data_IF_548507689611
#
_entry.id   IF_548507689611
#
_cell.length_a   1.000
_cell.length_b   1.000
_cell.length_c   1.000
_cell.angle_alpha   90.00
_cell.angle_beta   90.00
_cell.angle_gamma   90.00
#
_symmetry.space_group_name_H-M   'P 1'
#
loop_
_entity.id
_entity.type
_entity.pdbx_description
1 polymer ?
#
# COMPACT_ATOMS: atom_id res chain seq x y z
N UNK A 1 -75.17 20.49 41.15
CA UNK A 1 -74.74 20.75 39.76
C UNK A 1 -73.42 19.47 39.93
N UNK A 2 -73.12 18.71 39.28
CA UNK A 2 -72.05 17.96 39.76
C UNK A 2 -71.55 17.91 37.63
N UNK A 3 -70.29 18.39 38.03
CA UNK A 3 -69.56 19.02 36.73
C UNK A 3 -68.47 17.44 36.31
N UNK A 4 -68.99 16.47 35.83
CA UNK A 4 -68.14 15.71 34.97
C UNK A 4 -66.71 15.79 34.46
N UNK A 5 -65.55 15.98 34.81
CA UNK A 5 -64.33 16.50 34.21
C UNK A 5 -63.87 15.08 33.31
N UNK A 6 -64.18 15.27 31.93
CA UNK A 6 -63.57 13.92 30.93
C UNK A 6 -62.39 14.10 30.79
N UNK A 7 -61.34 12.90 31.11
CA UNK A 7 -60.26 12.92 31.23
C UNK A 7 -59.90 12.73 29.84
N UNK A 8 -59.18 12.91 28.83
CA UNK A 8 -58.93 12.71 27.54
C UNK A 8 -57.49 11.30 27.82
N UNK A 9 -56.97 10.74 26.81
CA UNK A 9 -55.90 10.15 27.05
C UNK A 9 -55.18 10.25 25.90
N UNK A 10 -54.32 11.00 26.13
CA UNK A 10 -53.43 11.09 25.34
C UNK A 10 -52.63 9.70 25.18
N UNK A 11 -52.48 9.44 23.58
CA UNK A 11 -51.71 8.20 22.96
C UNK A 11 -50.60 8.64 22.83
N UNK A 12 -49.84 8.58 23.38
CA UNK A 12 -47.90 8.90 23.01
C UNK A 12 -47.59 7.82 22.33
N UNK A 13 -47.53 8.41 20.59
CA UNK A 13 -47.10 7.38 19.46
C UNK A 13 -45.37 7.33 19.74
N UNK A 14 -45.23 6.35 20.43
CA UNK A 14 -43.47 6.02 20.43
C UNK A 14 -43.39 5.83 18.69
N UNK A 15 -42.81 7.11 18.42
CA UNK A 15 -42.22 6.78 16.73
C UNK A 15 -40.98 6.30 17.28
N UNK A 16 -40.59 4.76 17.15
CA UNK A 16 -39.55 3.99 17.22
C UNK A 16 -38.44 4.40 15.63
N UNK A 17 -37.52 5.54 16.16
CA UNK A 17 -36.52 6.30 14.92
C UNK A 17 -35.46 4.61 14.84
N UNK A 18 -36.00 4.15 13.92
CA UNK A 18 -34.99 2.83 13.32
C UNK A 18 -33.52 3.97 12.90
N UNK A 19 -32.67 3.52 14.15
CA UNK A 19 -31.25 4.41 13.88
C UNK A 19 -30.72 3.17 12.52
N UNK A 20 -31.07 3.67 11.78
CA UNK A 20 -29.97 2.84 10.52
C UNK A 20 -28.30 3.15 11.12
N UNK A 21 -27.47 1.93 11.49
CA UNK A 21 -26.78 1.73 11.92
C UNK A 21 -25.45 2.44 10.81
N UNK A 22 -25.35 3.47 11.24
CA UNK A 22 -24.17 3.99 10.33
C UNK A 22 -22.69 3.49 10.69
N UNK A 23 -21.64 2.71 9.68
CA UNK A 23 -20.46 2.03 10.04
C UNK A 23 -19.65 2.68 10.92
N UNK A 24 -18.55 2.01 11.83
CA UNK A 24 -17.52 2.67 12.74
C UNK A 24 -16.61 3.26 11.91
N UNK A 25 -15.58 3.80 12.14
CA UNK A 25 -14.63 4.33 12.10
C UNK A 25 -13.86 3.57 13.52
N UNK A 26 -12.47 2.81 13.13
CA UNK A 26 -11.77 1.84 14.04
C UNK A 26 -10.09 2.95 13.75
N UNK A 27 -9.52 3.40 14.81
CA UNK A 27 -8.57 3.54 14.86
C UNK A 27 -7.75 2.43 15.30
N UNK A 28 -6.88 1.73 14.32
CA UNK A 28 -6.06 0.68 14.96
C UNK A 28 -4.74 1.03 15.29
N UNK A 29 -4.50 0.39 16.43
CA UNK A 29 -2.57 1.12 17.16
C UNK A 29 -2.09 0.52 16.22
N UNK A 30 -1.68 1.11 15.47
CA UNK A 30 -0.42 0.14 14.32
C UNK A 30 0.96 0.42 15.35
N UNK A 31 2.08 -1.13 15.27
CA UNK A 31 3.06 -0.03 15.44
C UNK A 31 3.75 0.20 14.02
N UNK A 32 5.15 0.77 14.51
CA UNK A 32 6.12 0.91 13.31
C UNK A 32 6.22 -0.28 11.67
N UNK A 33 6.18 -0.20 10.87
CA UNK A 33 5.73 -1.34 9.85
C UNK A 33 7.20 -1.94 9.84
N UNK A 34 7.42 -3.00 9.83
CA UNK A 34 8.30 -3.92 9.28
C UNK A 34 7.57 -4.96 8.34
N UNK A 35 8.15 -4.08 6.78
CA UNK A 35 7.08 -4.92 5.95
C UNK A 35 7.89 -5.17 4.79
N UNK A 36 7.94 -6.23 3.94
CA UNK A 36 8.60 -6.90 2.73
C UNK A 36 7.64 -6.91 1.75
N UNK A 37 7.74 -5.91 0.47
CA UNK A 37 6.71 -5.98 -0.79
C UNK A 37 7.47 -6.71 -1.83
N UNK A 38 6.74 -8.08 -1.83
CA UNK A 38 7.02 -8.67 -3.32
C UNK A 38 6.23 -8.29 -4.33
N UNK A 39 6.73 -7.53 -5.70
CA UNK A 39 6.47 -7.22 -6.43
C UNK A 39 6.79 -7.63 -7.77
N UNK A 40 5.71 -8.81 -8.26
CA UNK A 40 5.97 -9.53 -9.54
C UNK A 40 4.56 -9.06 -10.70
N UNK A 41 5.63 -8.29 -11.13
CA UNK A 41 4.53 -7.86 -12.75
C UNK A 41 4.66 -8.77 -14.09
N UNK A 42 3.25 -8.22 -14.78
CA UNK A 42 3.58 -8.90 -15.88
C UNK A 42 3.47 -8.08 -16.97
N UNK A 43 3.23 -6.75 -16.33
CA UNK A 43 3.52 -5.26 -17.35
C UNK A 43 4.21 -4.34 -16.56
N UNK A 44 5.15 -3.30 -17.24
CA UNK A 44 6.19 -2.56 -15.87
C UNK A 44 5.68 -1.47 -16.13
N UNK A 45 4.44 -1.27 -16.85
CA UNK A 45 3.46 0.12 -17.06
C UNK A 45 2.72 0.20 -15.44
N UNK A 46 2.57 -1.19 -15.18
CA UNK A 46 1.65 -1.37 -13.34
C UNK A 46 2.58 -1.02 -12.46
N UNK A 47 4.10 -0.76 -12.33
CA UNK A 47 5.03 -0.44 -11.66
C UNK A 47 4.24 1.05 -10.61
N UNK A 48 3.26 1.70 -10.53
CA UNK A 48 2.74 2.76 -9.95
C UNK A 48 1.94 1.95 -9.43
N UNK A 49 0.60 1.47 -9.77
CA UNK A 49 -0.37 0.73 -8.93
C UNK A 49 0.68 -0.21 -7.93
N UNK A 50 1.33 -0.52 -7.91
CA UNK A 50 2.27 -1.46 -6.81
C UNK A 50 2.95 -0.46 -5.80
N UNK A 51 3.28 0.49 -6.33
CA UNK A 51 3.95 1.64 -5.55
C UNK A 51 2.77 2.58 -4.91
N UNK A 52 2.19 2.65 -5.41
CA UNK A 52 0.68 2.45 -4.36
C UNK A 52 0.24 2.40 -3.36
N UNK A 53 0.98 0.87 -3.05
CA UNK A 53 0.69 0.36 -1.79
C UNK A 53 1.22 0.47 -0.88
N UNK A 54 3.03 0.78 -1.21
CA UNK A 54 4.22 1.02 -0.60
C UNK A 54 3.95 2.43 0.01
N UNK A 55 2.98 3.65 -0.81
CA UNK A 55 2.58 4.91 -0.64
C UNK A 55 1.55 4.44 0.46
N UNK A 56 0.78 3.97 0.33
CA UNK A 56 -0.39 3.61 1.36
C UNK A 56 -0.10 3.68 2.75
N UNK A 57 0.86 2.67 2.73
CA UNK A 57 1.20 1.98 4.42
C UNK A 57 1.94 3.03 4.78
N UNK A 58 2.98 3.52 3.73
CA UNK A 58 4.37 4.78 4.10
C UNK A 58 3.69 6.23 5.23
N UNK A 59 2.30 6.54 3.72
CA UNK A 59 1.49 7.70 4.48
C UNK A 59 0.82 7.66 5.71
N UNK A 60 -0.05 6.42 5.95
CA UNK A 60 -0.68 6.09 6.65
C UNK A 60 -0.16 6.56 7.99
N UNK A 61 1.54 5.86 8.19
CA UNK A 61 2.14 5.78 9.52
C UNK A 61 3.02 7.00 9.74
N UNK A 62 3.79 7.87 8.63
CA UNK A 62 3.87 8.61 8.71
C UNK A 62 3.05 10.38 8.95
N UNK A 63 1.96 10.25 8.85
CA UNK A 63 0.68 10.72 9.01
C UNK A 63 0.06 10.95 9.91
N UNK A 64 -0.63 11.82 10.62
CA UNK A 64 -1.70 11.44 11.76
C UNK A 64 -2.92 10.75 11.72
N UNK A 65 -3.12 10.40 12.78
CA UNK A 65 -2.63 10.19 13.93
C UNK A 65 -1.45 9.42 14.39
N UNK A 66 -0.74 8.77 13.32
CA UNK A 66 0.37 7.66 14.04
C UNK A 66 2.13 8.37 14.24
N UNK A 67 2.19 9.30 13.34
CA UNK A 67 3.21 10.41 12.78
C UNK A 67 4.86 9.63 13.29
N UNK A 68 4.54 8.65 12.82
CA UNK A 68 6.23 7.94 13.00
C UNK A 68 6.97 8.71 12.03
N UNK A 69 8.10 7.95 12.73
CA UNK A 69 9.23 9.49 11.50
C UNK A 69 9.82 8.02 10.43
N UNK A 70 10.09 8.72 9.46
CA UNK A 70 10.53 7.68 8.28
C UNK A 70 11.16 6.91 8.73
N UNK A 71 12.34 6.96 9.77
CA UNK A 71 13.38 6.00 9.85
C UNK A 71 12.64 4.89 10.90
N UNK A 72 11.56 5.45 11.72
CA UNK A 72 10.86 4.03 12.50
C UNK A 72 10.61 2.84 11.53
N UNK A 73 9.89 3.29 10.25
CA UNK A 73 9.62 2.33 9.44
C UNK A 73 10.74 1.37 8.56
N UNK A 74 10.28 0.28 8.80
CA UNK A 74 11.51 -1.07 8.27
C UNK A 74 10.72 -1.54 7.04
N UNK A 75 10.63 -0.67 5.82
CA UNK A 75 10.10 -1.10 4.27
C UNK A 75 11.18 -1.75 3.11
N UNK A 76 11.13 -3.09 3.15
CA UNK A 76 11.61 -3.59 1.85
C UNK A 76 10.47 -3.86 0.44
N UNK A 77 11.21 -2.95 -0.59
CA UNK A 77 10.59 -3.44 -1.62
C UNK A 77 11.64 -4.30 -2.84
N UNK A 78 10.93 -5.49 -3.38
CA UNK A 78 11.56 -6.20 -3.87
C UNK A 78 10.90 -6.71 -5.17
N UNK A 79 11.81 -6.45 -6.39
CA UNK A 79 11.62 -6.70 -7.60
C UNK A 79 11.96 -7.58 -8.35
N UNK A 80 11.39 -8.46 -9.25
CA UNK A 80 11.55 -9.64 -9.51
C UNK A 80 10.86 -10.30 -10.84
N UNK A 81 9.91 -9.16 -11.34
CA UNK A 81 8.91 -9.06 -12.70
C UNK A 81 9.39 -8.47 -13.47
N UNK A 82 8.91 -8.20 -14.76
CA UNK A 82 9.14 -7.41 -15.77
C UNK A 82 9.26 -5.88 -15.45
N UNK A 83 8.92 -5.45 -13.93
CA UNK A 83 9.05 -4.03 -13.32
C UNK A 83 10.52 -3.89 -13.34
N UNK A 84 11.43 -4.76 -13.26
CA UNK A 84 13.06 -4.34 -12.95
C UNK A 84 13.53 -3.44 -14.24
N UNK A 85 12.59 -3.62 -15.38
CA UNK A 85 13.02 -2.61 -16.38
C UNK A 85 13.03 -1.12 -16.00
N UNK A 86 11.97 -0.90 -15.05
CA UNK A 86 11.96 -0.12 -14.84
C UNK A 86 12.98 1.26 -13.86
N UNK A 87 13.82 0.44 -13.54
CA UNK A 87 14.99 0.72 -12.79
C UNK A 87 16.31 0.54 -13.07
N UNK A 88 15.90 0.38 -14.83
CA UNK A 88 17.40 0.31 -15.20
C UNK A 88 17.92 1.63 -16.16
N UNK A 89 19.18 2.43 -16.29
CA UNK A 89 18.83 3.64 -15.73
C UNK A 89 18.95 4.17 -17.59
N UNK A 90 19.02 3.00 -18.54
CA UNK A 90 18.74 3.43 -20.12
C UNK A 90 17.52 3.59 -20.29
N UNK A 91 16.28 3.26 -19.38
CA UNK A 91 15.22 3.43 -19.46
C UNK A 91 14.42 4.28 -18.48
N UNK A 92 15.16 4.78 -18.27
CA UNK A 92 14.72 6.13 -17.28
C UNK A 92 13.69 7.51 -17.68
N UNK A 93 14.14 7.97 -18.61
CA UNK A 93 13.34 9.16 -19.47
C UNK A 93 11.91 8.16 -19.40
N UNK A 94 11.80 6.69 -20.13
CA UNK A 94 10.30 6.11 -19.93
C UNK A 94 9.45 6.30 -18.64
N UNK A 95 10.14 5.82 -18.03
CA UNK A 95 9.83 5.57 -16.60
C UNK A 95 10.22 6.52 -15.56
N UNK A 96 10.45 7.63 -15.72
CA UNK A 96 10.82 9.00 -14.66
C UNK A 96 10.28 9.23 -13.90
N UNK A 97 8.52 8.96 -13.61
CA UNK A 97 7.71 9.49 -12.80
C UNK A 97 7.89 8.04 -11.67
N UNK A 98 7.99 6.85 -11.88
CA UNK A 98 8.15 5.85 -10.97
C UNK A 98 9.77 5.75 -10.31
N UNK A 99 10.96 6.41 -11.25
CA UNK A 99 12.13 6.09 -10.87
C UNK A 99 11.74 7.32 -9.80
N UNK A 100 11.61 8.88 -9.78
CA UNK A 100 11.23 9.57 -9.35
C UNK A 100 10.77 9.48 -7.93
N UNK A 101 10.07 8.85 -7.65
CA UNK A 101 9.10 8.19 -7.08
C UNK A 101 9.62 7.35 -6.38
N UNK A 102 10.30 6.39 -6.56
CA UNK A 102 11.25 5.19 -5.64
C UNK A 102 12.23 5.46 -5.23
N UNK A 103 12.84 6.61 -5.83
CA UNK A 103 14.24 7.58 -5.21
C UNK A 103 13.65 8.54 -4.31
N UNK A 104 12.56 8.83 -3.85
CA UNK A 104 12.11 9.76 -2.91
C UNK A 104 12.03 8.76 -1.78
N UNK A 105 11.11 7.77 -1.81
CA UNK A 105 11.24 6.52 -0.94
C UNK A 105 12.45 6.19 -0.01
N UNK A 106 13.15 5.82 -1.40
CA UNK A 106 14.53 5.63 -0.85
C UNK A 106 15.67 6.45 -0.19
N UNK A 107 15.55 7.66 -0.29
CA UNK A 107 15.79 8.90 0.22
C UNK A 107 15.42 8.81 1.95
N UNK A 108 14.14 8.56 2.08
CA UNK A 108 13.23 8.09 2.86
C UNK A 108 13.46 6.65 4.25
N UNK A 109 14.73 5.89 3.18
CA UNK A 109 14.60 4.56 3.90
C UNK A 109 14.62 3.59 3.73
N UNK A 110 12.90 3.54 2.61
CA UNK A 110 12.72 2.09 1.80
C UNK A 110 13.52 1.76 1.23
N UNK A 111 13.72 0.41 1.19
CA UNK A 111 15.21 -0.15 0.46
C UNK A 111 14.20 -1.02 -0.44
N UNK A 112 14.79 -0.69 -2.03
CA UNK A 112 14.30 -1.04 -3.29
C UNK A 112 15.67 -1.95 -3.33
N UNK A 113 14.88 -3.43 -3.61
CA UNK A 113 16.38 -5.07 -4.04
C UNK A 113 15.50 -5.32 -5.19
N UNK A 114 16.73 -5.86 -6.35
CA UNK A 114 16.04 -6.58 -7.69
C UNK A 114 16.91 -7.96 -7.49
N UNK A 115 16.26 -8.86 -7.62
CA UNK A 115 16.64 -9.92 -8.46
C UNK A 115 17.59 -10.29 -8.82
N UNK A 116 18.75 -10.45 -8.93
CA UNK A 116 19.68 -10.79 -9.77
C UNK A 116 19.59 -11.70 -10.87
N UNK A 117 19.24 -12.69 -10.82
CA UNK A 117 18.37 -14.05 -11.31
C UNK A 117 17.59 -13.08 -12.25
N UNK A 118 16.67 -12.45 -12.33
CA UNK A 118 15.46 -11.74 -12.95
C UNK A 118 16.58 -10.60 -13.86
N UNK A 119 17.47 -10.31 -13.03
CA UNK A 119 18.48 -9.09 -14.16
C UNK A 119 19.04 -9.98 -15.19
N UNK A 120 19.64 -11.44 -14.71
CA UNK A 120 20.30 -12.02 -15.94
C UNK A 120 19.54 -12.66 -16.68
N UNK A 121 18.44 -12.86 -16.56
CA UNK A 121 17.07 -13.40 -17.59
C UNK A 121 16.56 -12.09 -18.60
N UNK A 122 17.07 -10.77 -18.09
CA UNK A 122 16.72 -9.58 -18.85
C UNK A 122 17.91 -9.43 -19.20
N UNK A 123 18.86 -9.74 -19.33
CA UNK A 123 20.19 -9.08 -19.72
C UNK A 123 20.79 -7.96 -19.11
N UNK A 124 20.50 -7.72 -18.21
CA UNK A 124 20.64 -6.43 -17.21
C UNK A 124 21.67 -7.08 -16.16
N UNK A 125 23.24 -6.09 -15.99
CA UNK A 125 24.36 -6.49 -14.82
C UNK A 125 24.02 -5.36 -13.99
N UNK A 126 24.48 -5.73 -12.61
CA UNK A 126 24.39 -4.67 -11.64
C UNK A 126 24.75 -3.15 -11.98
N UNK A 127 25.32 -3.28 -12.74
CA UNK A 127 25.51 -1.50 -12.87
C UNK A 127 24.75 -1.14 -14.33
N UNK A 128 23.74 -1.55 -14.51
CA UNK A 128 22.72 -0.79 -15.50
C UNK A 128 21.00 -0.34 -14.85
N UNK A 129 21.38 -0.61 -13.18
CA UNK A 129 20.54 -0.21 -12.70
C UNK A 129 20.52 1.79 -11.89
N UNK A 130 19.52 1.86 -11.45
CA UNK A 130 19.88 3.24 -11.03
C UNK A 130 20.07 3.20 -9.29
N UNK A 131 21.25 4.03 -8.56
CA UNK A 131 22.05 4.04 -7.59
C UNK A 131 21.58 4.00 -6.09
N UNK A 132 20.11 3.85 -6.16
CA UNK A 132 19.34 3.62 -5.37
C UNK A 132 18.99 2.19 -4.80
N UNK A 133 19.13 1.34 -6.15
CA UNK A 133 18.79 0.09 -6.38
C UNK A 133 20.17 -1.40 -5.72
N UNK A 134 19.73 -2.24 -4.48
CA UNK A 134 20.43 -3.42 -4.22
C UNK A 134 20.13 -4.01 -5.08
N UNK A 135 21.16 -4.91 -6.07
CA UNK A 135 20.90 -6.08 -6.36
C UNK A 135 20.93 -7.30 -5.61
N UNK A 136 20.36 -8.35 -5.25
CA UNK A 136 20.38 -9.68 -4.17
C UNK A 136 20.07 -10.80 -5.67
N UNK A 137 20.76 -11.94 -4.38
CA UNK A 137 20.93 -13.05 -5.38
C UNK A 137 19.84 -13.41 -6.11
N UNK A 138 18.75 -13.48 -5.24
CA UNK A 138 16.97 -14.50 -5.54
C UNK A 138 16.34 -13.56 -4.66
N UNK A 139 14.84 -12.97 -5.03
CA UNK A 139 13.77 -12.62 -4.76
C UNK A 139 13.32 -13.41 -4.30
N UNK A 140 13.16 -14.75 -4.15
CA UNK A 140 12.43 -16.00 -3.37
C UNK A 140 13.28 -16.00 -2.17
N UNK A 141 14.48 -15.94 -1.94
CA UNK A 141 15.24 -15.95 -0.94
C UNK A 141 15.38 -15.27 -0.04
N UNK A 142 15.40 -14.17 -0.78
CA UNK A 142 15.25 -12.58 -0.12
C UNK A 142 13.92 -12.07 0.70
N UNK A 143 13.06 -12.73 -0.05
CA UNK A 143 11.47 -12.75 0.73
C UNK A 143 11.32 -13.67 2.10
N UNK A 144 11.85 -14.75 2.14
CA UNK A 144 12.25 -15.87 2.87
C UNK A 144 12.99 -15.16 4.26
N UNK A 145 14.34 -14.44 3.70
CA UNK A 145 15.07 -14.23 4.85
C UNK A 145 14.24 -13.00 5.81
N UNK A 146 13.67 -11.63 4.56
CA UNK A 146 12.87 -11.22 5.77
C UNK A 146 11.65 -11.10 6.49
N UNK A 147 10.56 -12.35 6.06
CA UNK A 147 9.78 -13.11 6.54
C UNK A 147 10.43 -13.45 8.01
N UNK A 148 11.30 -14.14 7.86
CA UNK A 148 12.29 -14.65 9.31
C UNK A 148 12.82 -13.86 10.08
N UNK A 149 12.84 -12.55 10.10
CA UNK A 149 13.34 -11.24 10.30
C UNK A 149 12.03 -10.66 11.11
N UNK A 150 10.86 -11.10 10.90
CA UNK A 150 9.60 -10.55 11.71
C UNK A 150 9.22 -9.27 10.32
N UNK A 151 9.23 -9.02 9.09
CA UNK A 151 8.90 -8.51 8.23
C UNK A 151 7.76 -9.00 7.66
N UNK A 152 6.15 -8.41 7.46
CA UNK A 152 5.13 -9.00 7.18
C UNK A 152 5.28 -8.88 5.59
N UNK A 153 4.71 -10.23 5.12
CA UNK A 153 4.51 -10.13 3.84
C UNK A 153 3.60 -9.17 3.01
N UNK A 154 4.24 -8.59 2.26
CA UNK A 154 2.60 -7.88 1.19
C UNK A 154 3.07 -7.95 0.11
N UNK A 155 2.15 -8.76 -0.87
CA UNK A 155 1.88 -8.62 -2.39
C UNK A 155 0.84 -7.52 -3.24
N UNK A 156 1.24 -6.71 -3.36
CA UNK A 156 0.77 -5.88 -4.41
C UNK A 156 -0.51 -6.22 -5.19
N UNK A 157 -1.79 -6.43 -5.14
CA UNK A 157 -2.39 -7.06 -6.01
C UNK A 157 -2.67 -6.18 -7.44
N UNK A 158 -2.74 -6.28 -8.77
CA UNK A 158 -2.84 -5.21 -9.44
C UNK A 158 -4.02 -5.63 -10.19
N UNK A 159 -5.32 -4.65 -10.38
CA UNK A 159 -6.54 -5.25 -10.96
C UNK A 159 -6.77 -4.18 -11.99
N UNK A 160 -7.07 -4.43 -13.28
CA UNK A 160 -7.87 -3.69 -14.12
C UNK A 160 -9.40 -2.75 -13.71
N UNK A 161 -9.27 -1.58 -13.43
CA UNK A 161 -11.06 -1.24 -12.63
C UNK A 161 -12.02 -1.54 -13.78
N UNK A 162 -12.52 -2.21 -14.30
CA UNK A 162 -13.48 -2.61 -15.18
C UNK A 162 -14.72 -2.00 -15.24
N UNK A 163 -15.45 -1.35 -14.02
CA UNK A 163 -16.49 0.07 -13.92
C UNK A 163 -15.94 1.18 -12.98
N UNK A 164 -16.69 2.37 -13.70
CA UNK A 164 -16.51 3.43 -12.79
C UNK A 164 -17.29 3.42 -11.67
N UNK A 165 -16.62 5.03 -10.93
CA UNK A 165 -17.67 4.48 -9.40
C UNK A 165 -18.99 4.92 -9.66
N UNK A 166 -19.11 5.60 -10.66
CA UNK A 166 -20.47 6.10 -10.91
C UNK A 166 -21.69 4.90 -11.14
N UNK A 167 -21.01 3.44 -11.76
CA UNK A 167 -21.82 2.84 -12.11
C UNK A 167 -21.90 1.49 -11.06
N UNK A 168 -21.45 1.90 -10.19
CA UNK A 168 -20.75 0.75 -8.98
C UNK A 168 -21.66 1.83 -7.52
N UNK A 169 -22.24 2.76 -7.57
CA UNK A 169 -22.91 3.08 -7.01
C UNK A 169 -24.14 3.35 -6.64
#
# INVERSE_FOLDING_TARGET
MKTLLRTLPILLLLISAWARGAGTFVQTPYPPAKAVFDVYLADPHEIDSALYWVRSLFNTLTQAPYNYAPEDLHIVVILHGTEIVTVAQKNETKYREAVERMRYYADLGVKFLVCGQAAEDYGYSVRDFQNFIEVVPNAIAELAHWQQRGYALITPRIYEKRLSIEQIR
#
